data_IF_524126763683
#
_entry.id   IF_524126763683
#
_cell.length_a   1.000
_cell.length_b   1.000
_cell.length_c   1.000
_cell.angle_alpha   90.00
_cell.angle_beta   90.00
_cell.angle_gamma   90.00
#
_symmetry.space_group_name_H-M   'P 1'
#
loop_
_entity.id
_entity.type
_entity.pdbx_description
1 polymer ?
#
# COMPACT_ATOMS: atom_id res chain seq x y z
N UNK A 1 -22.37 10.22 6.53
CA UNK A 1 -21.42 10.26 5.48
C UNK A 1 -21.69 11.66 4.44
N UNK A 2 -21.31 12.53 4.19
CA UNK A 2 -22.08 13.26 3.55
C UNK A 2 -21.75 13.64 1.97
N UNK A 3 -22.02 12.79 1.66
CA UNK A 3 -21.65 12.51 0.13
C UNK A 3 -22.75 12.64 -0.48
N UNK A 4 -23.96 13.10 -0.21
CA UNK A 4 -25.10 13.69 -0.42
C UNK A 4 -24.88 14.92 -1.45
N UNK A 5 -25.05 14.95 -2.73
CA UNK A 5 -24.58 15.88 -3.63
C UNK A 5 -26.32 16.55 -3.49
N UNK A 6 -25.66 18.01 -3.38
CA UNK A 6 -26.28 19.07 -3.59
C UNK A 6 -26.02 19.30 -5.17
N UNK A 7 -26.60 19.23 -6.04
CA UNK A 7 -25.85 19.52 -7.70
C UNK A 7 -25.72 21.23 -7.02
N UNK A 8 -26.28 22.20 -6.27
CA UNK A 8 -26.09 23.38 -6.44
C UNK A 8 -25.43 23.82 -5.69
N UNK A 9 -24.91 22.73 -4.58
CA UNK A 9 -23.67 23.21 -4.10
C UNK A 9 -22.66 22.37 -4.40
N UNK A 10 -22.48 21.49 -5.16
CA UNK A 10 -21.18 21.13 -5.74
C UNK A 10 -20.00 21.28 -5.02
N UNK A 11 -19.95 22.70 -4.94
CA UNK A 11 -18.43 23.15 -4.33
C UNK A 11 -18.45 22.78 -2.82
N UNK A 12 -19.41 22.33 -2.26
CA UNK A 12 -19.50 22.35 -0.60
C UNK A 12 -19.07 20.83 -0.47
N UNK A 13 -19.19 19.80 -1.41
CA UNK A 13 -18.90 18.87 -1.34
C UNK A 13 -17.39 18.24 -0.85
N UNK A 14 -17.57 17.76 0.35
CA UNK A 14 -15.94 17.49 0.95
C UNK A 14 -15.28 16.50 -0.31
N UNK A 15 -14.02 16.59 -0.05
CA UNK A 15 -13.76 14.68 -0.78
C UNK A 15 -12.97 13.96 0.20
N UNK A 16 -13.36 13.29 0.40
CA UNK A 16 -13.15 11.52 1.08
C UNK A 16 -12.53 10.96 0.29
N UNK A 17 -11.27 9.96 0.98
CA UNK A 17 -10.61 9.22 0.94
C UNK A 17 -10.88 8.18 1.95
N UNK A 18 -10.78 6.91 1.65
CA UNK A 18 -10.72 5.96 2.56
C UNK A 18 -10.16 4.85 1.67
N UNK A 19 -9.16 4.38 2.85
CA UNK A 19 -8.55 3.17 1.93
C UNK A 19 -9.57 1.97 2.57
N UNK A 20 -9.99 1.53 1.73
CA UNK A 20 -11.01 0.03 1.91
C UNK A 20 -10.10 -0.98 1.80
N UNK A 21 -9.49 -0.80 1.46
CA UNK A 21 -8.62 -2.28 1.81
C UNK A 21 -7.64 -2.37 1.32
N UNK A 22 -6.41 -3.45 1.87
CA UNK A 22 -4.71 -3.28 1.66
C UNK A 22 -4.52 -4.81 2.20
N UNK A 23 -3.18 -4.75 1.31
CA UNK A 23 -2.84 -6.02 1.93
C UNK A 23 -2.29 -6.14 3.06
N UNK A 24 -2.71 -7.46 4.03
CA UNK A 24 -2.59 -7.36 5.11
C UNK A 24 -0.78 -7.85 5.57
N UNK A 25 -0.36 -7.36 6.47
CA UNK A 25 1.32 -7.43 6.67
C UNK A 25 2.49 -7.14 5.46
N UNK A 26 1.77 -5.87 5.09
CA UNK A 26 2.47 -5.48 3.45
C UNK A 26 3.78 -5.45 3.75
N UNK A 27 4.29 -4.62 4.88
CA UNK A 27 5.74 -4.88 5.30
C UNK A 27 6.46 -6.44 5.19
N UNK A 28 6.11 -6.84 5.98
CA UNK A 28 6.14 -8.77 5.68
C UNK A 28 6.48 -9.02 5.22
N UNK A 29 5.76 -8.73 4.15
CA UNK A 29 5.32 -9.99 2.47
C UNK A 29 6.39 -9.49 1.82
N UNK A 30 6.24 -7.64 1.76
CA UNK A 30 7.67 -7.50 0.46
C UNK A 30 8.97 -7.77 1.42
N UNK A 31 8.65 -7.86 2.23
CA UNK A 31 10.36 -8.31 2.87
C UNK A 31 10.72 -10.09 2.50
N UNK A 32 9.64 -10.64 3.02
CA UNK A 32 9.89 -11.91 2.49
C UNK A 32 10.14 -12.24 0.77
N UNK A 33 9.12 -11.80 0.21
CA UNK A 33 9.04 -11.82 -1.32
C UNK A 33 10.54 -11.48 -1.54
N UNK A 34 11.47 -10.37 -1.32
CA UNK A 34 12.35 -9.91 -1.34
C UNK A 34 13.48 -10.71 -1.11
N UNK A 35 13.29 -11.13 0.23
CA UNK A 35 14.50 -12.03 0.95
C UNK A 35 14.04 -13.57 0.12
N UNK A 36 13.20 -13.92 -0.23
CA UNK A 36 13.13 -15.38 -0.95
C UNK A 36 14.22 -15.37 -2.13
N UNK A 37 14.34 -13.64 -3.15
CA UNK A 37 14.86 -13.86 -4.43
C UNK A 37 16.43 -14.00 -3.65
N UNK A 38 17.17 -13.90 -2.32
CA UNK A 38 18.75 -13.94 -2.44
C UNK A 38 18.74 -14.91 -1.25
N UNK A 39 18.54 -15.51 -0.17
CA UNK A 39 18.32 -16.55 0.26
C UNK A 39 18.39 -17.98 -0.27
N UNK A 40 19.33 -18.95 0.02
CA UNK A 40 19.17 -20.25 0.15
C UNK A 40 17.97 -20.82 1.50
N UNK A 41 17.47 -20.15 2.61
CA UNK A 41 16.63 -20.54 3.32
C UNK A 41 15.33 -20.90 2.50
N UNK A 42 14.39 -21.54 2.98
CA UNK A 42 12.79 -22.11 2.41
C UNK A 42 11.96 -21.12 3.20
N UNK A 43 11.39 -21.19 2.54
CA UNK A 43 9.73 -20.48 2.86
C UNK A 43 9.61 -20.34 4.41
N UNK A 44 9.59 -21.09 5.25
CA UNK A 44 9.15 -20.57 6.98
C UNK A 44 10.49 -19.99 7.47
N UNK A 45 11.95 -20.87 7.16
CA UNK A 45 12.73 -19.79 7.61
C UNK A 45 12.79 -18.79 7.26
N UNK A 46 12.44 -18.23 6.58
CA UNK A 46 12.49 -16.73 6.04
C UNK A 46 11.42 -16.21 6.47
N UNK A 47 10.20 -15.97 6.85
CA UNK A 47 9.18 -16.29 7.29
C UNK A 47 9.23 -15.76 9.09
N UNK A 48 10.08 -16.96 9.40
CA UNK A 48 10.39 -17.17 10.92
C UNK A 48 11.30 -16.04 11.87
N UNK A 49 12.04 -15.98 10.15
CA UNK A 49 13.52 -14.35 10.46
C UNK A 49 12.79 -13.52 10.69
N UNK A 50 12.17 -12.91 9.68
CA UNK A 50 11.21 -11.51 9.97
C UNK A 50 10.44 -11.11 11.24
N UNK A 51 11.55 -10.92 12.03
CA UNK A 51 10.85 -10.06 12.95
C UNK A 51 10.98 -8.47 12.91
N UNK A 52 9.72 -7.32 13.49
CA UNK A 52 9.08 -6.79 12.63
C UNK A 52 10.48 -5.46 13.01
N UNK A 53 11.86 -5.54 13.88
CA UNK A 53 12.39 -4.96 13.50
C UNK A 53 13.40 -5.52 12.70
N UNK A 54 13.94 -6.51 12.01
CA UNK A 54 14.28 -7.05 11.36
C UNK A 54 14.01 -6.88 9.85
N UNK A 55 12.64 -6.83 9.80
CA UNK A 55 11.59 -6.33 8.64
C UNK A 55 11.75 -4.78 8.06
N UNK A 56 12.02 -4.00 9.31
CA UNK A 56 12.08 -2.86 8.94
C UNK A 56 13.59 -2.39 8.57
N UNK A 57 14.02 -2.51 9.37
CA UNK A 57 15.86 -2.79 8.72
C UNK A 57 16.07 -3.65 7.12
N UNK A 58 14.78 -4.34 6.87
CA UNK A 58 15.86 -4.61 5.41
C UNK A 58 15.04 -4.06 4.66
N UNK A 59 13.74 -3.34 5.14
CA UNK A 59 13.04 -2.56 4.20
C UNK A 59 13.52 -1.56 3.79
N UNK A 60 14.27 -0.66 4.99
CA UNK A 60 15.00 0.76 5.20
C UNK A 60 16.33 0.36 4.24
N UNK A 61 16.94 -1.00 3.93
CA UNK A 61 18.22 -0.79 3.03
C UNK A 61 17.49 -1.24 1.58
N UNK A 62 16.58 -1.92 1.47
CA UNK A 62 16.05 -1.86 -0.11
C UNK A 62 15.53 -0.64 -0.55
N UNK A 63 15.05 -0.25 0.40
CA UNK A 63 14.30 1.22 -0.15
C UNK A 63 16.00 2.21 -0.25
N UNK A 64 16.91 2.33 0.33
CA UNK A 64 18.34 2.98 0.10
C UNK A 64 18.87 2.67 -1.16
N UNK A 65 19.05 1.71 -1.55
CA UNK A 65 19.68 0.91 -2.55
C UNK A 65 18.86 0.92 -3.91
N UNK A 66 17.51 1.26 -4.05
CA UNK A 66 16.96 1.81 -4.69
C UNK A 66 16.15 0.44 -5.64
N UNK A 67 16.13 -0.93 -5.00
CA UNK A 67 15.42 -2.04 -5.23
C UNK A 67 13.89 -1.95 -4.60
N UNK A 68 13.31 -1.57 -5.90
CA UNK A 68 11.68 -1.10 -5.49
C UNK A 68 10.83 -1.85 -6.02
N UNK A 69 10.59 -2.65 -6.97
CA UNK A 69 10.56 -4.05 -7.54
C UNK A 69 9.29 -4.71 -6.27
N UNK A 70 10.29 -5.37 -4.95
CA UNK A 70 9.60 -6.10 -4.29
C UNK A 70 7.93 -5.10 -3.68
N UNK A 71 8.51 -4.34 -3.53
CA UNK A 71 7.37 -3.09 -2.87
C UNK A 71 5.75 -3.10 -3.74
N UNK A 72 6.13 -3.81 -5.15
CA UNK A 72 5.10 -3.78 -5.73
C UNK A 72 3.99 -4.88 -5.35
N UNK A 73 4.62 -5.50 -4.12
CA UNK A 73 3.28 -6.65 -3.87
C UNK A 73 2.39 -6.71 -2.76
N UNK A 74 2.37 -4.98 -2.41
CA UNK A 74 1.63 -4.11 -1.80
C UNK A 74 0.54 -3.37 -1.82
N UNK A 75 -1.19 -3.69 -2.12
CA UNK A 75 -2.02 -3.24 -2.93
C UNK A 75 -2.70 -2.10 -1.90
N UNK A 76 -3.35 -1.11 -2.17
CA UNK A 76 -4.22 -0.93 -1.91
C UNK A 76 -5.57 -0.16 -2.48
N UNK A 77 -6.49 -0.16 -2.34
CA UNK A 77 -7.68 0.10 -3.08
C UNK A 77 -8.47 1.09 -1.97
N UNK A 78 -8.98 2.23 -2.68
CA UNK A 78 -9.22 3.41 -2.11
C UNK A 78 -10.69 3.93 -2.37
N UNK A 79 -11.72 3.77 -1.60
CA UNK A 79 -12.93 4.69 -1.75
C UNK A 79 -12.31 6.33 -1.77
N UNK A 80 -13.67 6.68 -3.11
CA UNK A 80 -13.01 8.38 -3.34
C UNK A 80 -14.06 8.70 -3.98
N UNK A 81 -14.82 9.73 -3.15
CA UNK A 81 -16.10 10.52 -2.89
C UNK A 81 -15.66 11.93 -3.13
N UNK A 82 -16.42 12.78 -3.61
CA UNK A 82 -16.53 14.34 -3.98
C UNK A 82 -15.57 14.87 -4.67
N UNK A 83 -15.37 14.06 -5.45
CA UNK A 83 -14.86 14.34 -6.54
C UNK A 83 -15.35 14.72 -8.56
N UNK A 84 -14.97 15.53 -8.89
CA UNK A 84 -15.64 15.40 -10.45
C UNK A 84 -15.48 14.07 -11.67
N UNK A 85 -15.88 14.18 -12.09
CA UNK A 85 -15.66 13.24 -13.01
C UNK A 85 -14.79 13.87 -14.27
N UNK A 86 -13.99 14.75 -13.82
CA UNK A 86 -13.23 15.17 -14.81
C UNK A 86 -12.10 14.57 -14.21
N UNK A 87 -11.81 15.26 -12.93
CA UNK A 87 -10.73 14.55 -12.04
C UNK A 87 -10.56 12.68 -12.26
N UNK A 88 -11.59 12.36 -12.17
CA UNK A 88 -11.65 10.65 -12.05
C UNK A 88 -11.09 9.91 -13.45
N UNK A 89 -11.25 10.56 -14.22
CA UNK A 89 -10.85 10.54 -16.05
C UNK A 89 -9.19 10.60 -15.70
N UNK A 90 -8.74 11.40 -15.02
CA UNK A 90 -7.53 12.09 -15.05
C UNK A 90 -6.43 11.02 -13.96
N UNK A 91 -7.09 10.40 -13.30
CA UNK A 91 -6.39 9.36 -12.54
C UNK A 91 -5.88 8.01 -12.99
#
# INVERSE_FOLDING_TARGET
MDTKVDLTAVNTSKMKVEILAHTPMGDKLIAAAAKLCYSSSEIDGVLEGLTPEKTEKFLNMLGSLGHESPFEHMSFTFGIEGVSRSLLAQI
#
